data_IF_835701011566
#
_entry.id   IF_835701011566
#
_cell.length_a   1.000
_cell.length_b   1.000
_cell.length_c   1.000
_cell.angle_alpha   90.00
_cell.angle_beta   90.00
_cell.angle_gamma   90.00
#
_symmetry.space_group_name_H-M   'P 1'
#
loop_
_entity.id
_entity.type
_entity.pdbx_description
1 polymer ?
#
# COMPACT_ATOMS: atom_id res chain seq x y z
N UNK A 1 4.17 -2.06 -10.76
CA UNK A 1 4.56 -0.49 -10.38
C UNK A 1 5.47 -0.91 -9.18
N UNK A 2 6.38 -0.52 -8.56
CA UNK A 2 7.31 -0.63 -7.06
C UNK A 2 6.43 -0.43 -5.51
N UNK A 3 7.16 -1.29 -4.60
CA UNK A 3 6.29 -0.90 -3.78
C UNK A 3 6.49 0.11 -3.30
N UNK A 4 6.29 0.95 -2.29
CA UNK A 4 6.60 2.54 -2.22
C UNK A 4 7.11 2.74 -0.62
N UNK A 5 7.20 1.21 -0.28
CA UNK A 5 7.89 0.84 1.70
C UNK A 5 9.43 -0.04 1.10
N UNK A 6 9.00 -1.31 0.19
CA UNK A 6 9.84 -2.01 0.01
C UNK A 6 10.71 -2.08 -1.54
N UNK A 7 10.52 -1.17 -2.06
CA UNK A 7 10.71 -1.04 -4.05
C UNK A 7 10.21 -2.04 -4.50
N UNK A 8 9.79 -3.65 -4.14
CA UNK A 8 9.07 -4.44 -4.74
C UNK A 8 8.43 -4.60 -5.97
N UNK A 9 8.50 -5.26 -6.87
CA UNK A 9 7.71 -4.83 -8.31
C UNK A 9 6.66 -5.79 -7.69
N UNK A 10 5.26 -5.03 -7.60
CA UNK A 10 4.20 -5.66 -7.68
C UNK A 10 3.36 -5.09 -8.94
N UNK A 11 2.54 -6.38 -9.12
CA UNK A 11 1.56 -6.19 -10.09
C UNK A 11 0.13 -5.68 -9.11
N UNK A 12 -0.50 -5.80 -8.21
CA UNK A 12 -1.85 -5.09 -8.07
C UNK A 12 -0.94 -4.71 -6.45
N UNK A 13 -0.75 -3.11 -6.44
CA UNK A 13 -0.79 -2.43 -5.09
C UNK A 13 -2.13 -2.38 -4.16
N UNK A 14 -1.77 -2.52 -2.91
CA UNK A 14 -2.67 -1.98 -1.92
C UNK A 14 -2.19 -0.83 -1.71
N UNK A 15 -3.59 -0.01 -1.61
CA UNK A 15 -3.40 1.59 -1.04
C UNK A 15 -3.50 1.72 0.67
N UNK A 16 -2.22 1.76 1.28
CA UNK A 16 -2.41 2.12 2.92
C UNK A 16 -2.32 3.56 3.39
N UNK A 17 -2.83 4.11 4.16
CA UNK A 17 -3.14 5.55 4.57
C UNK A 17 -1.70 5.02 5.69
N UNK A 18 -0.40 5.54 5.91
CA UNK A 18 0.08 6.16 6.67
C UNK A 18 0.21 7.51 6.86
N UNK A 19 0.20 8.02 8.25
CA UNK A 19 0.25 9.58 8.48
C UNK A 19 -0.06 10.25 7.55
N UNK A 20 -1.08 9.87 7.05
CA UNK A 20 -2.81 10.88 6.37
C UNK A 20 -1.90 11.41 4.91
N UNK A 21 -0.92 10.27 4.75
CA UNK A 21 -0.69 9.93 3.13
C UNK A 21 -1.24 8.29 2.89
N UNK A 22 -1.82 8.64 1.40
CA UNK A 22 -1.91 7.77 1.18
C UNK A 22 -0.79 6.70 -0.25
N UNK A 23 -0.24 5.42 0.59
CA UNK A 23 0.49 4.71 -0.41
C UNK A 23 0.17 3.44 -0.71
N UNK A 24 1.00 3.06 -2.22
CA UNK A 24 1.20 2.02 -2.58
C UNK A 24 2.07 0.98 -2.44
N UNK A 25 1.41 0.27 -2.05
CA UNK A 25 2.52 -1.19 -1.32
C UNK A 25 2.40 -2.42 -1.39
N UNK A 26 2.93 -3.27 -0.88
CA UNK A 26 2.90 -4.82 -1.81
C UNK A 26 2.21 -5.77 -0.20
N UNK A 27 1.60 -6.51 -0.27
CA UNK A 27 0.64 -7.49 0.40
C UNK A 27 1.27 -7.68 1.56
N UNK A 28 2.62 -7.93 1.51
CA UNK A 28 3.27 -7.75 2.99
C UNK A 28 3.79 -6.20 3.63
N UNK A 29 3.32 -5.17 2.88
CA UNK A 29 4.14 -3.98 3.56
C UNK A 29 2.54 -3.28 3.58
N UNK A 30 1.20 -4.03 3.55
CA UNK A 30 0.22 -3.46 3.53
C UNK A 30 -0.31 -3.87 5.66
N UNK A 31 0.78 -4.33 6.34
CA UNK A 31 0.51 -4.23 7.25
C UNK A 31 1.20 -2.78 8.12
N UNK A 32 1.82 -2.75 7.51
CA UNK A 32 2.28 -0.85 7.94
C UNK A 32 1.73 0.18 8.12
N UNK A 33 0.21 0.18 7.88
CA UNK A 33 -0.67 1.16 7.77
C UNK A 33 -1.80 0.60 7.78
N UNK A 34 -2.98 1.65 7.65
CA UNK A 34 -4.41 1.10 7.63
C UNK A 34 -4.74 1.06 6.45
N UNK A 35 -5.61 -0.53 5.79
CA UNK A 35 -5.69 -0.10 4.38
C UNK A 35 -7.21 0.46 4.34
N UNK A 36 -7.41 1.21 2.94
CA UNK A 36 -8.00 2.01 2.51
C UNK A 36 -8.66 1.23 1.28
N UNK A 37 -9.88 0.41 2.16
CA UNK A 37 -10.53 -0.77 0.90
C UNK A 37 -11.63 1.29 0.62
N UNK A 38 -11.31 1.15 -0.69
CA UNK A 38 -12.52 1.65 -1.48
C UNK A 38 -13.60 1.11 -1.78
N UNK A 39 -14.78 1.18 -0.81
CA UNK A 39 -16.11 0.85 -1.39
C UNK A 39 -16.68 1.81 -2.17
N UNK A 40 -16.67 0.71 -3.21
CA UNK A 40 -17.41 1.63 -4.55
C UNK A 40 -18.73 1.25 -4.76
#
# INVERSE_FOLDING_TARGET
>A
MNCEICGRKITNPIKIEIDNSILNVCRDCSRFGTIVIEKK
#
